data_IF_533152120433
#
_entry.id   IF_533152120433
#
_cell.length_a   1.000
_cell.length_b   1.000
_cell.length_c   1.000
_cell.angle_alpha   90.00
_cell.angle_beta   90.00
_cell.angle_gamma   90.00
#
_symmetry.space_group_name_H-M   'P 1'
#
loop_
_entity.id
_entity.type
_entity.pdbx_description
1 polymer ?
#
# COMPACT_ATOMS: atom_id res chain seq x y z
N UNK A 1 19.11 -15.28 9.13
CA UNK A 1 17.82 -14.93 8.10
C UNK A 1 18.22 -15.97 7.13
N UNK A 2 17.27 -16.70 6.66
CA UNK A 2 17.22 -17.91 6.08
C UNK A 2 17.61 -17.10 4.36
N UNK A 3 17.92 -18.29 3.56
CA UNK A 3 17.89 -17.93 2.24
C UNK A 3 17.11 -17.94 1.48
N UNK A 4 15.78 -18.32 1.83
CA UNK A 4 14.46 -18.57 1.59
C UNK A 4 13.87 -16.76 1.77
N UNK A 5 14.12 -16.75 2.69
CA UNK A 5 13.90 -15.03 3.34
C UNK A 5 14.46 -14.11 2.52
N UNK A 6 16.10 -14.74 1.64
CA UNK A 6 16.50 -13.38 1.06
C UNK A 6 15.96 -13.18 -0.24
N UNK A 7 15.51 -14.55 -0.60
CA UNK A 7 14.98 -14.58 -2.00
C UNK A 7 13.88 -13.80 -2.30
N UNK A 8 12.68 -13.63 -1.59
CA UNK A 8 11.48 -13.37 -1.67
C UNK A 8 11.62 -11.87 -1.17
N UNK A 9 12.42 -11.50 -0.43
CA UNK A 9 12.73 -9.68 -0.21
C UNK A 9 13.69 -9.34 -1.53
N UNK A 10 14.35 -9.85 -2.18
CA UNK A 10 15.23 -9.59 -3.33
C UNK A 10 13.80 -9.46 -4.27
N UNK A 11 13.05 -10.45 -4.24
CA UNK A 11 11.64 -10.55 -5.74
C UNK A 11 11.15 -9.29 -5.18
N UNK A 12 10.47 -9.23 -3.66
CA UNK A 12 9.39 -7.79 -3.38
C UNK A 12 10.05 -6.69 -4.24
N UNK A 13 11.83 -6.12 -3.74
CA UNK A 13 11.93 -5.00 -4.26
C UNK A 13 12.34 -5.07 -5.91
N UNK A 14 12.37 -6.37 -6.58
CA UNK A 14 12.36 -6.80 -8.08
C UNK A 14 10.99 -5.75 -8.42
N UNK A 15 9.94 -6.44 -7.97
CA UNK A 15 8.68 -6.26 -8.27
C UNK A 15 8.02 -4.62 -8.43
N UNK A 16 8.71 -3.97 -6.87
CA UNK A 16 8.96 -2.55 -6.75
C UNK A 16 9.35 -1.40 -7.96
N UNK A 17 10.47 -2.25 -8.50
CA UNK A 17 11.20 -1.35 -9.52
C UNK A 17 10.64 -1.63 -10.98
N UNK A 18 10.12 -2.81 -10.95
CA UNK A 18 9.70 -2.85 -12.24
C UNK A 18 7.70 -2.23 -12.13
N UNK A 19 7.33 -2.04 -11.13
CA UNK A 19 6.19 -1.23 -10.61
C UNK A 19 5.85 -0.81 -11.61
N UNK A 20 6.27 0.58 -12.46
CA UNK A 20 6.09 1.55 -13.14
C UNK A 20 5.47 1.18 -14.56
N UNK A 21 6.45 -0.18 -14.64
CA UNK A 21 6.77 -0.69 -16.35
C UNK A 21 5.00 -1.42 -16.27
N UNK A 22 4.87 -2.61 -15.04
CA UNK A 22 4.01 -2.96 -14.64
C UNK A 22 2.14 -2.52 -15.12
N UNK A 23 2.26 -1.67 -14.29
CA UNK A 23 0.75 -0.70 -14.00
C UNK A 23 0.52 0.19 -15.66
N UNK A 24 1.83 0.31 -16.85
CA UNK A 24 1.56 1.06 -17.75
C UNK A 24 1.99 2.22 -18.03
N UNK A 25 2.98 2.79 -16.54
CA UNK A 25 3.47 4.19 -16.26
C UNK A 25 4.40 4.62 -17.20
N UNK A 26 4.77 4.41 -19.00
CA UNK A 26 6.00 4.94 -19.39
C UNK A 26 5.92 5.87 -19.94
N UNK A 27 4.91 7.27 -20.27
CA UNK A 27 5.42 8.19 -21.43
C UNK A 27 4.94 9.22 -20.20
N UNK A 28 5.12 9.14 -19.07
CA UNK A 28 5.06 10.45 -18.27
C UNK A 28 5.83 10.18 -17.41
N UNK A 29 6.87 11.53 -16.53
CA UNK A 29 6.97 11.46 -15.19
C UNK A 29 6.17 9.89 -13.78
N UNK A 30 6.48 9.29 -12.98
CA UNK A 30 5.58 8.39 -12.43
C UNK A 30 5.00 9.53 -12.03
N UNK A 31 3.21 8.93 -12.28
CA UNK A 31 2.28 8.97 -10.92
C UNK A 31 2.42 9.48 -9.50
N UNK A 32 1.84 10.21 -8.88
CA UNK A 32 2.31 10.20 -7.61
C UNK A 32 1.70 9.32 -7.13
N UNK A 33 0.79 8.61 -7.45
CA UNK A 33 -0.18 7.46 -7.32
C UNK A 33 0.73 6.19 -7.88
N UNK A 34 1.30 6.07 -8.46
CA UNK A 34 2.17 5.36 -9.11
C UNK A 34 3.62 5.26 -7.86
N UNK A 35 4.03 6.58 -7.93
CA UNK A 35 5.36 6.35 -6.63
C UNK A 35 4.40 6.05 -5.07
N UNK A 36 3.43 6.24 -5.15
CA UNK A 36 3.19 6.13 -3.23
C UNK A 36 3.03 4.69 -3.42
N UNK A 37 2.27 3.84 -4.60
CA UNK A 37 2.39 2.20 -4.97
C UNK A 37 3.95 1.58 -5.21
N UNK A 38 4.84 2.41 -5.53
CA UNK A 38 6.03 1.95 -5.03
C UNK A 38 6.53 2.06 -3.90
N UNK A 39 6.30 2.87 -2.97
CA UNK A 39 6.71 3.05 -1.76
C UNK A 39 6.14 1.61 -0.43
N UNK A 40 4.92 2.16 -0.84
CA UNK A 40 4.25 0.45 -0.43
C UNK A 40 5.06 -0.57 -0.14
N UNK A 41 5.09 -1.56 -1.61
CA UNK A 41 5.84 -2.52 -2.32
C UNK A 41 7.49 -2.06 -1.33
N UNK A 42 8.04 -1.32 -1.51
CA UNK A 42 9.20 -1.08 -0.68
C UNK A 42 9.05 -1.57 0.88
N UNK A 43 7.91 -0.74 1.52
CA UNK A 43 7.13 -0.66 2.90
C UNK A 43 7.18 -2.45 3.24
N UNK A 44 6.20 -2.85 2.78
CA UNK A 44 5.74 -4.34 2.61
C UNK A 44 7.50 -4.89 2.98
N UNK A 45 8.46 -5.25 2.27
CA UNK A 45 9.47 -5.60 2.03
C UNK A 45 10.69 -5.54 3.58
N UNK A 46 10.37 -4.00 3.65
CA UNK A 46 10.81 -3.27 5.03
C UNK A 46 10.54 -4.19 6.07
N UNK A 47 9.14 -4.16 6.26
CA UNK A 47 8.85 -4.81 7.33
C UNK A 47 8.61 -6.22 7.51
N UNK A 48 8.55 -6.89 6.53
CA UNK A 48 9.35 -8.65 6.05
C UNK A 48 10.60 -8.61 6.77
N UNK A 49 11.68 -7.78 6.68
CA UNK A 49 13.10 -8.02 6.70
C UNK A 49 12.81 -7.54 7.89
N UNK A 50 12.46 -6.56 9.28
CA UNK A 50 12.57 -5.93 10.50
C UNK A 50 11.90 -7.03 11.16
N UNK A 51 10.51 -7.72 10.89
CA UNK A 51 9.52 -8.59 11.61
C UNK A 51 10.46 -10.18 11.28
N UNK A 52 10.88 -10.34 10.47
CA UNK A 52 11.84 -11.39 10.44
C UNK A 52 13.24 -11.35 11.79
N UNK A 53 13.24 -9.94 11.85
CA UNK A 53 15.14 -10.14 12.55
C UNK A 53 14.43 -9.11 14.13
N UNK A 54 13.34 -9.00 14.38
CA UNK A 54 12.90 -8.30 15.65
C UNK A 54 12.61 -9.22 16.38
N UNK A 55 11.28 -10.25 16.25
CA UNK A 55 10.48 -11.32 16.93
C UNK A 55 10.49 -12.68 16.99
N UNK A 56 10.50 -13.03 15.61
CA UNK A 56 9.97 -14.28 14.85
C UNK A 56 11.24 -15.17 14.64
N UNK A 57 11.47 -16.09 16.47
CA UNK A 57 11.50 -17.54 16.31
C UNK A 57 10.76 -18.60 15.90
N UNK A 58 9.74 -18.48 15.90
CA UNK A 58 9.10 -19.56 15.43
C UNK A 58 9.47 -20.00 13.37
N UNK A 59 9.90 -21.17 13.60
CA UNK A 59 9.71 -21.47 12.12
C UNK A 59 8.75 -21.44 11.77
N UNK A 60 7.74 -21.65 11.89
CA UNK A 60 5.96 -21.62 11.37
C UNK A 60 5.40 -20.57 10.96
N UNK A 61 5.86 -19.50 12.25
CA UNK A 61 4.95 -18.02 11.45
C UNK A 61 6.56 -17.73 10.44
N UNK A 62 7.53 -18.12 10.40
CA UNK A 62 8.07 -17.04 9.39
C UNK A 62 7.63 -17.64 7.95
N UNK A 63 7.48 -19.48 8.06
CA UNK A 63 6.84 -19.83 7.01
C UNK A 63 5.76 -19.03 5.88
N UNK A 64 4.84 -18.92 7.30
CA UNK A 64 3.57 -18.05 7.13
C UNK A 64 3.67 -16.72 6.29
N UNK A 65 4.00 -15.99 7.30
CA UNK A 65 4.65 -14.77 6.77
C UNK A 65 5.33 -14.92 4.95
N UNK A 66 6.34 -15.86 5.11
CA UNK A 66 7.21 -16.06 3.36
C UNK A 66 5.47 -16.58 2.46
N UNK A 67 5.38 -17.46 2.91
CA UNK A 67 4.10 -17.93 1.63
C UNK A 67 2.68 -16.66 1.62
N UNK A 68 2.41 -15.75 2.66
CA UNK A 68 1.55 -14.42 2.58
C UNK A 68 2.10 -13.52 1.44
N UNK A 69 3.40 -13.39 1.60
CA UNK A 69 4.13 -12.21 1.11
C UNK A 69 4.40 -12.77 -0.63
N UNK A 70 4.38 -14.07 -0.57
CA UNK A 70 4.75 -14.55 -2.24
C UNK A 70 3.42 -14.53 -2.59
N UNK A 71 2.44 -14.97 -1.91
CA UNK A 71 0.75 -14.64 -2.40
C UNK A 71 0.45 -13.15 -2.82
N UNK A 72 0.69 -12.38 -1.99
CA UNK A 72 0.75 -10.91 -2.50
C UNK A 72 1.49 -10.27 -3.68
N UNK A 73 2.45 -10.86 -4.08
CA UNK A 73 3.56 -10.99 -5.14
C UNK A 73 2.62 -11.15 -6.09
N UNK A 74 2.05 -12.31 -6.40
CA UNK A 74 1.17 -13.34 -7.28
C UNK A 74 -0.01 -12.34 -7.92
N UNK A 75 -0.68 -12.45 -6.89
CA UNK A 75 -1.63 -11.28 -7.28
C UNK A 75 -1.07 -10.12 -7.89
N UNK A 76 -0.31 -9.15 -6.84
CA UNK A 76 -0.12 -7.88 -7.66
C UNK A 76 0.65 -7.87 -9.48
N UNK A 77 1.32 -9.18 -9.66
CA UNK A 77 1.48 -9.44 -10.43
C UNK A 77 0.82 -9.56 -11.66
N UNK A 78 -0.36 -10.64 -10.87
CA UNK A 78 -1.78 -10.95 -12.18
C UNK A 78 -2.49 -9.71 -11.83
N UNK A 79 -3.35 -8.81 -11.07
CA UNK A 79 -3.70 -7.95 -11.14
C UNK A 79 -3.53 -6.77 -11.08
N UNK A 80 -1.86 -6.09 -11.54
CA UNK A 80 -1.75 -4.88 -11.29
C UNK A 80 -2.34 -4.04 -10.64
N UNK A 81 -2.29 -4.22 -9.14
CA UNK A 81 -2.74 -3.41 -7.82
C UNK A 81 -1.84 -4.04 -6.82
N UNK A 82 -1.10 -3.37 -6.16
CA UNK A 82 -0.19 -3.18 -4.55
C UNK A 82 -1.32 -3.71 -4.09
N UNK A 83 -0.99 -4.82 -2.74
CA UNK A 83 -2.17 -5.22 -1.90
C UNK A 83 -1.85 -4.54 -0.38
N UNK A 84 -2.95 -3.12 -0.59
CA UNK A 84 -2.54 -2.71 0.74
C UNK A 84 -3.15 -3.89 1.86
N UNK A 85 -2.36 -3.76 3.04
CA UNK A 85 -2.91 -4.68 4.37
C UNK A 85 -4.39 -3.62 4.31
N UNK A 86 -5.40 -4.04 4.46
CA UNK A 86 -6.77 -3.40 4.95
C UNK A 86 -5.77 -2.80 6.75
N UNK A 87 -5.73 -1.64 6.65
CA UNK A 87 -5.85 -1.80 8.33
C UNK A 87 -6.80 -1.24 8.32
N UNK A 88 -7.02 -2.63 9.49
CA UNK A 88 -8.19 -1.59 10.55
C UNK A 88 -7.98 -0.64 11.48
N UNK A 89 -8.65 0.39 10.30
CA UNK A 89 -8.43 1.82 11.34
C UNK A 89 -9.46 1.12 12.54
N UNK A 90 -9.22 0.97 13.51
CA UNK A 90 -10.13 0.98 15.03
C UNK A 90 -9.61 2.70 15.60
N UNK A 91 -10.06 3.47 14.56
CA UNK A 91 -10.14 4.83 14.81
C UNK A 91 -11.64 5.74 14.44
N UNK A 92 -12.18 4.78 15.83
CA UNK A 92 -13.42 5.68 16.57
C UNK A 92 -12.70 7.53 16.51
N UNK A 93 -12.94 8.09 15.66
CA UNK A 93 -13.23 9.36 15.80
C UNK A 93 -13.48 10.40 14.51
N UNK A 94 -15.39 10.04 14.39
CA UNK A 94 -16.08 10.88 13.43
C UNK A 94 -15.64 12.33 12.99
N UNK A 95 -13.95 12.15 12.22
CA UNK A 95 -14.43 13.67 11.55
C UNK A 95 -15.38 13.63 9.72
N UNK A 96 -16.39 13.78 10.46
CA UNK A 96 -17.56 14.47 9.63
C UNK A 96 -16.94 15.86 8.89
N UNK A 97 -16.10 15.52 8.02
CA UNK A 97 -15.98 16.81 7.14
C UNK A 97 -17.34 16.70 6.14
N UNK A 98 -18.24 17.94 6.11
CA UNK A 98 -19.07 18.03 5.01
C UNK A 98 -19.83 19.61 6.01
N UNK A 99 -19.26 20.15 6.07
CA UNK A 99 -19.79 21.61 6.12
C UNK A 99 -19.29 22.71 5.13
N UNK A 100 -19.39 22.22 4.04
CA UNK A 100 -19.19 24.01 2.84
C UNK A 100 -20.92 24.01 2.33
N UNK A 101 -20.86 25.40 2.64
CA UNK A 101 -21.31 25.89 1.97
C UNK A 101 -22.99 26.25 1.88
N UNK A 102 -23.69 27.12 2.81
CA UNK A 102 -24.96 27.44 2.82
C UNK A 102 -25.36 29.12 3.28
N UNK A 103 -24.05 29.51 2.92
CA UNK A 103 -24.44 30.66 3.39
C UNK A 103 -24.58 32.42 2.53
N UNK A 104 -24.28 31.22 1.04
CA UNK A 104 -23.93 32.30 -0.45
C UNK A 104 -25.33 32.32 -1.01
N UNK A 105 -26.37 31.99 -0.72
CA UNK A 105 -27.61 32.20 -2.03
C UNK A 105 -29.21 32.62 -1.60
N UNK A 106 -29.70 32.72 -0.46
CA UNK A 106 -31.32 32.96 -0.37
C UNK A 106 -31.09 34.49 0.65
N UNK A 107 -30.72 35.38 0.47
CA UNK A 107 -31.46 36.46 1.15
C UNK A 107 -30.62 38.18 0.13
N UNK A 108 -31.42 38.27 -0.86
CA UNK A 108 -31.07 39.57 -2.00
C UNK A 108 -32.32 39.29 -2.86
N UNK A 109 -33.66 38.81 -2.15
CA UNK A 109 -35.30 39.55 -2.72
C UNK A 109 -36.24 39.76 -1.75
N UNK A 110 -36.03 40.73 -1.17
CA UNK A 110 -37.36 41.21 -0.77
C UNK A 110 -37.03 42.70 -0.13
N UNK A 111 -36.94 43.65 -0.99
CA UNK A 111 -37.68 44.70 -0.97
C UNK A 111 -38.29 45.34 -1.72
N UNK A 112 -40.05 45.07 -1.29
CA UNK A 112 -41.04 45.76 -1.83
C UNK A 112 -41.55 46.31 -0.57
#
# INVERSE_FOLDING_TARGET
MSMVTRNVFRRVLKLARSWPTLVGDFDSPLSDKTQEEVEYIKGEAALFRLEANRKMTDPEEIQAQLRSAMDRMDIAEHYKIPYPKAHHNATGSVDARVENSAKDAFNQQDLL
#
